data_IF_284212767949
#
_entry.id   IF_284212767949
#
_cell.length_a   1.000
_cell.length_b   1.000
_cell.length_c   1.000
_cell.angle_alpha   90.00
_cell.angle_beta   90.00
_cell.angle_gamma   90.00
#
_symmetry.space_group_name_H-M   'P 1'
#
loop_
_entity.id
_entity.type
_entity.pdbx_description
1 polymer ?
#
# COMPACT_ATOMS: atom_id res chain seq x y z
N UNK A 1 0.43 24.83 -13.84
CA UNK A 1 0.82 23.66 -13.23
C UNK A 1 -0.25 23.58 -12.99
N UNK A 2 -0.55 22.36 -12.37
CA UNK A 2 -1.86 20.97 -12.68
C UNK A 2 -2.80 21.56 -11.47
N UNK A 3 -3.89 22.05 -11.81
CA UNK A 3 -5.30 22.52 -11.00
C UNK A 3 -5.83 21.14 -10.05
N UNK A 4 -4.95 20.80 -9.08
CA UNK A 4 -5.44 19.72 -8.38
C UNK A 4 -5.29 20.32 -6.96
N UNK A 5 -6.82 20.12 -6.37
CA UNK A 5 -6.94 20.86 -5.34
C UNK A 5 -5.93 19.61 -4.17
N UNK A 6 -5.46 20.65 -2.89
CA UNK A 6 -5.04 19.97 -2.14
C UNK A 6 -5.42 18.52 -1.48
N UNK A 7 -7.37 18.47 -1.50
CA UNK A 7 -7.90 17.42 -1.27
C UNK A 7 -7.74 16.31 -2.07
N UNK A 8 -7.71 16.35 -3.12
CA UNK A 8 -7.94 15.06 -4.39
C UNK A 8 -6.27 14.72 -4.32
N UNK A 9 -5.33 15.83 -3.63
CA UNK A 9 -3.69 15.38 -3.62
C UNK A 9 -3.63 14.24 -2.63
N UNK A 10 -4.40 14.73 -1.59
CA UNK A 10 -4.75 14.21 0.13
C UNK A 10 -5.06 12.81 -0.12
N UNK A 11 -6.04 12.61 -1.09
CA UNK A 11 -6.87 11.37 -1.48
C UNK A 11 -6.29 10.52 -2.19
N UNK A 12 -5.54 11.16 -3.76
CA UNK A 12 -4.99 10.12 -4.43
C UNK A 12 -3.74 9.62 -3.79
N UNK A 13 -2.90 10.22 -2.40
CA UNK A 13 -2.19 9.48 -1.59
C UNK A 13 -2.22 8.77 -1.24
N UNK A 14 -3.28 8.62 -0.05
CA UNK A 14 -3.82 7.91 0.84
C UNK A 14 -4.52 6.37 0.24
N UNK A 15 -5.12 6.48 -1.27
CA UNK A 15 -5.61 5.90 -2.00
C UNK A 15 -4.57 4.60 -2.43
N UNK A 16 -3.50 5.85 -2.73
CA UNK A 16 -2.03 4.61 -2.94
C UNK A 16 -1.66 3.71 -2.27
N UNK A 17 -1.41 4.29 -1.12
CA UNK A 17 -1.14 3.76 0.45
C UNK A 17 -2.06 2.84 0.52
N UNK A 18 -3.50 2.56 0.92
CA UNK A 18 -3.96 1.31 1.15
C UNK A 18 -4.03 0.18 -0.39
N UNK A 19 -4.25 0.87 -1.43
CA UNK A 19 -4.33 -0.21 -2.45
C UNK A 19 -3.00 -1.17 -2.90
N UNK A 20 -2.03 -0.41 -2.26
CA UNK A 20 -0.48 -1.25 -2.64
C UNK A 20 -0.35 -1.93 -1.04
N UNK A 21 -1.04 -1.33 0.69
CA UNK A 21 -0.55 -1.84 1.58
C UNK A 21 -1.31 -3.67 1.33
N UNK A 22 -2.76 -3.43 0.86
CA UNK A 22 -3.80 -4.72 -0.15
C UNK A 22 -3.04 -5.13 -0.33
N UNK A 23 -2.02 -4.87 -1.26
CA UNK A 23 -1.36 -6.21 -2.44
C UNK A 23 -1.22 -7.16 -1.50
N UNK A 24 -0.16 -7.21 -0.29
CA UNK A 24 -0.35 -8.95 -0.35
C UNK A 24 -1.76 -9.31 -0.19
N UNK A 25 -2.49 -9.19 0.36
CA UNK A 25 -3.99 -9.38 0.82
C UNK A 25 -4.09 -10.76 -0.62
N UNK A 26 -3.83 -10.01 -1.90
CA UNK A 26 -4.06 -11.10 -3.16
C UNK A 26 -2.99 -12.22 -3.56
N UNK A 27 -1.94 -12.25 -2.58
CA UNK A 27 -1.16 -13.52 -2.70
C UNK A 27 -2.29 -14.38 -3.12
N UNK A 28 -3.32 -14.95 -2.18
CA UNK A 28 -4.45 -16.41 -2.17
C UNK A 28 -4.83 -16.25 -3.26
N UNK A 29 -5.25 -15.45 -3.84
CA UNK A 29 -5.77 -15.29 -4.91
C UNK A 29 -5.27 -15.80 -6.77
N UNK A 30 -3.51 -15.82 -6.22
CA UNK A 30 -2.37 -15.72 -7.11
C UNK A 30 -2.49 -17.13 -7.37
N UNK A 31 -2.06 -17.78 -6.02
CA UNK A 31 -2.01 -19.34 -5.81
C UNK A 31 -3.43 -20.16 -6.34
N UNK A 32 -4.58 -19.21 -6.26
CA UNK A 32 -5.39 -20.03 -6.91
C UNK A 32 -5.92 -20.12 -8.33
N UNK A 33 -5.04 -19.63 -9.18
CA UNK A 33 -4.68 -19.51 -10.65
C UNK A 33 -3.71 -20.95 -10.77
N UNK A 34 -4.31 -21.22 -12.11
CA UNK A 34 -3.60 -22.77 -13.12
C UNK A 34 -2.17 -21.83 -13.25
N UNK A 35 -1.21 -21.35 -12.82
CA UNK A 35 -0.23 -20.67 -13.24
C UNK A 35 1.37 -21.45 -12.41
N UNK A 36 2.28 -21.93 -13.20
CA UNK A 36 3.56 -22.74 -12.97
C UNK A 36 3.69 -22.01 -11.52
N UNK A 37 4.42 -22.80 -10.56
CA UNK A 37 4.68 -22.81 -9.50
C UNK A 37 6.04 -21.55 -9.45
N UNK A 38 6.87 -21.68 -9.75
CA UNK A 38 7.99 -20.58 -10.19
C UNK A 38 7.15 -19.44 -10.10
N UNK A 39 6.45 -18.89 -11.39
CA UNK A 39 5.78 -17.84 -11.70
C UNK A 39 5.10 -17.46 -10.21
N UNK A 40 4.25 -18.18 -9.58
CA UNK A 40 3.48 -17.93 -8.41
C UNK A 40 4.34 -17.65 -7.18
N UNK A 41 5.74 -18.08 -7.18
CA UNK A 41 6.29 -17.59 -6.25
C UNK A 41 6.95 -16.12 -6.25
N UNK A 42 7.32 -15.94 -7.85
CA UNK A 42 7.59 -14.47 -8.02
C UNK A 42 7.03 -13.13 -7.68
N UNK A 43 5.79 -13.55 -8.11
CA UNK A 43 4.39 -12.53 -8.07
C UNK A 43 3.96 -12.45 -6.50
N UNK A 44 4.04 -13.39 -5.72
CA UNK A 44 4.30 -13.29 -4.08
C UNK A 44 4.83 -13.07 -3.80
N UNK A 45 6.34 -13.09 -3.91
CA UNK A 45 7.11 -11.99 -3.23
C UNK A 45 7.13 -10.53 -3.55
N UNK A 46 6.90 -10.48 -4.94
CA UNK A 46 7.09 -8.82 -5.87
C UNK A 46 5.49 -8.57 -4.70
N UNK A 47 4.20 -9.20 -4.85
CA UNK A 47 3.30 -8.38 -3.60
C UNK A 47 3.41 -8.06 -2.40
N UNK A 48 4.37 -9.41 -1.92
CA UNK A 48 5.02 -8.95 -0.80
C UNK A 48 5.92 -7.61 0.43
N UNK A 49 6.85 -7.70 -0.73
CA UNK A 49 8.29 -7.04 -0.67
C UNK A 49 8.72 -5.97 -1.44
N UNK A 50 7.98 -5.98 -2.76
CA UNK A 50 8.51 -5.48 -3.98
C UNK A 50 7.12 -3.91 -3.90
N UNK A 51 5.63 -4.33 -4.09
CA UNK A 51 4.67 -3.53 -4.46
C UNK A 51 4.26 -2.72 -3.30
N UNK A 52 4.39 -2.88 -2.20
CA UNK A 52 4.11 -2.32 -0.75
C UNK A 52 4.81 -0.80 -0.88
N UNK A 53 6.33 -1.04 -1.34
CA UNK A 53 7.51 -0.11 -0.82
C UNK A 53 7.19 0.74 -2.02
N UNK A 54 6.85 0.49 -3.14
CA UNK A 54 6.82 1.37 -4.41
C UNK A 54 5.53 2.37 -3.71
N UNK A 55 4.15 1.59 -3.02
CA UNK A 55 3.04 2.60 -3.00
C UNK A 55 3.33 3.36 -1.45
N UNK A 56 4.42 3.23 -0.58
CA UNK A 56 4.84 3.63 0.34
C UNK A 56 5.57 5.15 -0.22
N UNK A 57 6.85 5.02 -1.46
CA UNK A 57 7.48 5.97 -1.73
C UNK A 57 6.55 6.75 -2.75
N UNK A 58 5.42 6.50 -3.78
CA UNK A 58 4.31 6.94 -4.16
C UNK A 58 3.60 7.96 -3.06
N UNK A 59 3.26 7.71 -2.58
CA UNK A 59 2.42 8.19 -1.31
C UNK A 59 3.12 9.32 -0.39
N UNK A 60 4.62 8.91 -0.54
CA UNK A 60 5.65 10.14 0.11
C UNK A 60 5.60 11.12 -0.88
N UNK A 61 5.92 11.10 -2.43
CA UNK A 61 6.03 11.88 -3.14
C UNK A 61 4.43 12.75 -3.37
N UNK A 62 3.39 12.12 -3.01
CA UNK A 62 1.76 12.96 -3.14
C UNK A 62 1.38 13.95 -1.63
N UNK A 63 1.70 13.21 -0.90
CA UNK A 63 1.80 13.58 0.75
C UNK A 63 2.39 14.49 1.13
N UNK A 64 3.81 13.70 1.12
CA UNK A 64 4.59 14.37 1.71
C UNK A 64 4.94 13.22 2.98
N UNK A 65 6.52 12.83 3.02
CA UNK A 65 7.06 11.96 4.48
C UNK A 65 6.45 12.46 5.77
N UNK A 66 5.76 13.42 6.34
CA UNK A 66 5.06 14.12 7.68
C UNK A 66 3.87 13.67 7.80
N UNK A 67 3.29 13.06 6.38
CA UNK A 67 1.65 13.19 6.38
C UNK A 67 1.86 11.61 6.29
N UNK A 68 2.24 11.21 5.35
CA UNK A 68 2.35 9.46 5.38
C UNK A 68 2.95 8.60 6.99
N UNK A 69 3.57 9.75 7.84
CA UNK A 69 4.35 8.87 9.18
C UNK A 69 3.06 9.09 10.00
N UNK A 70 2.33 10.37 9.54
CA UNK A 70 0.80 10.50 10.44
C UNK A 70 0.31 9.79 10.26
N UNK A 71 -0.22 9.43 8.89
CA UNK A 71 -1.33 8.05 8.77
C UNK A 71 -0.92 6.51 9.69
N UNK A 72 0.69 6.56 9.57
CA UNK A 72 1.08 5.02 9.84
C UNK A 72 0.59 5.25 11.47
N UNK A 73 1.21 6.41 12.04
CA UNK A 73 0.96 6.36 13.77
C UNK A 73 -0.31 6.49 14.16
N UNK A 74 -1.08 7.32 13.36
CA UNK A 74 -2.81 6.47 13.72
C UNK A 74 -3.24 5.07 13.49
N UNK A 75 -2.64 4.51 12.10
CA UNK A 75 -3.14 3.25 12.30
C UNK A 75 -2.60 2.24 13.25
N UNK A 76 -1.07 2.10 13.78
CA UNK A 76 -0.40 1.81 14.54
C UNK A 76 -1.49 1.46 15.80
N UNK A 77 -1.92 3.17 16.15
CA UNK A 77 -2.43 3.26 17.76
C UNK A 77 -4.22 2.44 17.39
N UNK A 78 -4.49 2.57 16.67
CA UNK A 78 -5.71 2.36 15.84
C UNK A 78 -5.37 0.45 16.46
N UNK A 79 -4.40 -0.16 15.49
CA UNK A 79 -4.21 -1.46 15.68
C UNK A 79 -3.86 -1.75 17.20
N UNK A 80 -3.25 -1.06 17.91
CA UNK A 80 -2.80 -1.30 19.24
C UNK A 80 -4.26 -1.70 19.86
N UNK A 81 -5.40 -0.33 20.10
CA UNK A 81 -6.63 -0.67 20.60
C UNK A 81 -7.32 -1.55 20.24
N UNK A 82 -7.19 -2.58 19.03
CA UNK A 82 -8.01 -3.55 18.66
C UNK A 82 -7.45 -4.93 19.56
N UNK A 83 -6.02 -4.71 20.22
CA UNK A 83 -5.68 -6.08 20.33
C UNK A 83 -5.05 -5.80 21.71
N UNK A 84 -5.71 -4.86 22.64
CA UNK A 84 -5.51 -4.81 24.01
C UNK A 84 -7.21 -4.69 24.68
#
# INVERSE_FOLDING_TARGET
MPIVSRSTRYAAGVAVLVLFQLAPLTIPFVWMTDMSVAVKSVLSALLALGIPEIGVLLAIALLGRREVRRIWRRTKRCLKQLVT
#
